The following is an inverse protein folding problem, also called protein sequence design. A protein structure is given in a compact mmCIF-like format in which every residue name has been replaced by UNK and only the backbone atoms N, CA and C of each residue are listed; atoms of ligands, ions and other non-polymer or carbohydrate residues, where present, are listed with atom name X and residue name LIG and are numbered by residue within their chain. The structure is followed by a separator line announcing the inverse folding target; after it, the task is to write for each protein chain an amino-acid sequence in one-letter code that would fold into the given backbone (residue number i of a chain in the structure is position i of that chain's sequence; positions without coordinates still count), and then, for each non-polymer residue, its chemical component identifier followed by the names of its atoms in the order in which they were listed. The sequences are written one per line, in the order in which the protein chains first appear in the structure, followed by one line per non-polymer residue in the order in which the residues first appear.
data_IF_755492683144
#
_entry.id   IF_755492683144
#
_cell.length_a   1.000
_cell.length_b   1.000
_cell.length_c   1.000
_cell.angle_alpha   90.00
_cell.angle_beta   90.00
_cell.angle_gamma   90.00
#
_symmetry.space_group_name_H-M   'P 1'
#
loop_
_entity.id
_entity.type
_entity.pdbx_description
1 polymer ?
#
# COMPACT_ATOMS: atom_id res chain seq x y z
N UNK A 1 -0.26 22.59 0.20
CA UNK A 1 0.24 20.91 0.22
C UNK A 1 0.91 20.64 -0.34
N UNK A 2 2.03 20.09 -0.41
CA UNK A 2 2.55 19.57 -1.59
C UNK A 2 2.54 17.92 -1.48
N UNK A 3 1.78 17.54 -2.49
CA UNK A 3 1.27 16.04 -2.35
C UNK A 3 2.39 14.32 -2.13
N UNK A 4 3.42 15.05 -3.19
CA UNK A 4 4.28 13.78 -2.87
C UNK A 4 4.71 13.72 -1.33
N UNK A 5 4.80 15.08 -0.65
CA UNK A 5 5.27 14.91 0.73
C UNK A 5 3.95 14.78 1.82
N UNK A 6 3.05 14.50 0.81
CA UNK A 6 2.03 13.99 2.11
C UNK A 6 1.60 12.04 1.83
N UNK A 7 2.12 11.58 0.87
CA UNK A 7 2.20 10.27 0.16
C UNK A 7 3.41 9.74 0.86
N UNK A 8 4.86 10.39 1.27
CA UNK A 8 5.98 9.91 2.03
C UNK A 8 5.88 9.95 3.05
N UNK A 9 4.61 11.15 4.01
CA UNK A 9 4.97 11.12 5.39
C UNK A 9 2.96 10.33 5.76
N UNK A 10 3.04 9.72 5.06
CA UNK A 10 1.98 8.57 5.53
C UNK A 10 2.16 7.82 6.31
N UNK A 11 1.20 7.72 7.76
CA UNK A 11 1.67 6.56 8.40
C UNK A 11 0.87 5.53 8.26
N UNK A 12 1.81 4.10 8.52
CA UNK A 12 1.66 2.97 8.55
C UNK A 12 0.56 2.57 8.60
N UNK A 13 -0.37 3.27 10.09
CA UNK A 13 -1.92 3.42 10.05
C UNK A 13 -2.74 3.79 9.21
N UNK A 14 -2.81 4.68 8.66
CA UNK A 14 -3.22 5.40 7.18
C UNK A 14 -3.46 4.54 6.00
N UNK A 15 -1.94 3.84 5.83
CA UNK A 15 -1.79 2.93 5.07
C UNK A 15 -2.70 1.32 5.12
N UNK A 16 -2.98 0.96 6.47
CA UNK A 16 -3.65 -0.37 7.19
C UNK A 16 -5.14 0.29 6.68
N UNK A 17 -5.78 1.60 6.79
CA UNK A 17 -6.95 1.69 6.83
C UNK A 17 -7.38 1.69 5.16
N UNK A 18 -6.35 1.77 4.17
CA UNK A 18 -7.09 2.03 2.85
C UNK A 18 -6.69 0.75 2.42
N UNK A 19 -6.07 -0.50 2.93
CA UNK A 19 -5.87 -1.45 2.59
C UNK A 19 -7.32 -2.17 3.02
N UNK A 20 -7.98 -1.62 4.34
CA UNK A 20 -8.49 -2.56 4.92
C UNK A 20 -10.29 -2.16 3.72
N UNK A 21 -9.88 -0.86 3.61
CA UNK A 21 -11.25 -0.53 2.63
C UNK A 21 -11.75 -1.11 1.40
N UNK A 22 -9.91 -1.26 0.58
CA UNK A 22 -10.20 -1.70 -0.67
C UNK A 22 -10.12 -3.34 -0.54
N UNK A 23 -10.14 -4.33 0.71
CA UNK A 23 -10.07 -5.45 1.22
C UNK A 23 -11.44 -5.43 1.12
N UNK A 24 -12.65 -4.89 2.16
CA UNK A 24 -13.90 -5.31 1.76
C UNK A 24 -14.58 -5.21 0.63
N UNK A 25 -13.97 -4.17 -0.38
CA UNK A 25 -14.64 -4.18 -2.01
C UNK A 25 -14.50 -5.35 -3.08
N UNK A 26 -12.97 -5.84 -2.49
CA UNK A 26 -12.56 -6.96 -3.34
C UNK A 26 -13.30 -8.31 -2.72
N UNK A 27 -13.80 -8.79 -1.01
CA UNK A 27 -14.63 -9.42 -0.77
C UNK A 27 -16.15 -9.31 -1.23
N UNK A 28 -16.59 -8.24 -1.20
CA UNK A 28 -18.00 -7.82 -1.70
C UNK A 28 -17.77 -8.48 -3.08
N UNK A 29 -16.73 -8.93 -4.02
CA UNK A 29 -16.42 -9.60 -5.73
C UNK A 29 -15.88 -11.09 -5.40
N UNK A 30 -15.93 -11.57 -4.02
CA UNK A 30 -15.39 -13.03 -4.19
C UNK A 30 -14.25 -12.78 -4.94
N UNK A 31 -13.52 -11.88 -4.76
CA UNK A 31 -11.70 -11.74 -4.94
C UNK A 31 -10.92 -12.55 -3.49
N UNK A 32 -10.18 -12.91 -4.23
CA UNK A 32 -9.17 -13.83 -2.93
C UNK A 32 -8.27 -12.73 -2.97
N UNK A 33 -8.03 -12.34 -1.81
CA UNK A 33 -7.10 -11.40 -1.16
C UNK A 33 -5.54 -11.52 0.12
N UNK A 34 -4.75 -10.95 -0.14
CA UNK A 34 -4.29 -11.02 0.98
C UNK A 34 -3.50 -9.58 1.76
N UNK A 35 -3.95 -9.00 2.77
CA UNK A 35 -2.60 -7.40 3.14
C UNK A 35 -1.53 -8.13 3.80
N UNK A 36 -0.44 -7.46 3.10
CA UNK A 36 0.43 -7.90 3.29
C UNK A 36 1.79 -5.94 3.67
N UNK A 37 2.75 -6.60 4.81
CA UNK A 37 3.42 -5.90 5.45
C UNK A 37 5.27 -6.02 3.76
N UNK A 38 4.97 -4.50 3.39
CA UNK A 38 6.19 -4.68 2.84
C UNK A 38 7.07 -3.53 2.23
N UNK A 39 8.27 -3.57 2.00
CA UNK A 39 9.22 -2.97 1.63
C UNK A 39 8.97 -1.98 0.45
N UNK A 40 8.59 -0.56 0.49
CA UNK A 40 8.57 -0.38 -0.96
C UNK A 40 9.82 1.25 -1.44
N UNK A 41 10.49 0.64 -2.32
CA UNK A 41 11.35 1.79 -2.91
C UNK A 41 10.48 2.61 -3.85
N UNK A 42 10.75 4.23 -3.68
CA UNK A 42 10.20 5.43 -3.87
C UNK A 42 10.74 6.56 -4.63
N UNK A 43 10.49 7.35 -5.26
CA UNK A 43 10.95 8.04 -5.82
C UNK A 43 11.60 7.43 -7.38
N UNK A 44 11.04 6.65 -7.64
CA UNK A 44 11.58 6.19 -9.02
C UNK A 44 13.14 5.45 -9.04
N UNK A 45 13.72 5.62 -9.91
CA UNK A 45 14.96 5.91 -10.78
C UNK A 45 16.01 6.44 -9.94
N UNK A 46 15.33 7.53 -9.13
CA UNK A 46 16.26 8.95 -8.55
C UNK A 46 16.60 9.06 -7.32
N UNK A 47 16.07 8.22 -6.19
CA UNK A 47 16.05 7.64 -4.60
C UNK A 47 16.35 6.61 -4.55
N UNK A 48 17.36 5.77 -5.27
CA UNK A 48 16.98 4.42 -4.92
C UNK A 48 17.25 3.61 -4.17
N UNK A 49 18.32 4.49 -2.96
CA UNK A 49 17.97 3.94 -1.80
C UNK A 49 16.88 4.31 -1.08
N UNK A 50 16.05 4.96 -1.23
CA UNK A 50 14.97 5.57 -0.27
C UNK A 50 13.89 3.93 -0.22
N UNK A 51 14.36 3.61 0.83
CA UNK A 51 12.39 2.71 0.98
C UNK A 51 11.96 2.63 2.31
N UNK A 52 10.57 3.32 2.04
CA UNK A 52 9.99 2.66 3.05
C UNK A 52 8.90 1.67 3.69
N UNK A 53 8.75 1.36 4.91
CA UNK A 53 7.60 0.69 4.82
C UNK A 53 5.96 0.88 4.29
N UNK A 54 5.45 -0.28 4.17
CA UNK A 54 4.15 -0.38 3.47
C UNK A 54 3.43 -1.49 3.52
N UNK A 55 2.70 -0.98 3.09
CA UNK A 55 0.71 -2.08 2.96
C UNK A 55 0.86 -2.16 1.71
N UNK A 56 0.49 -3.31 1.26
CA UNK A 56 -0.31 -4.11 -0.24
C UNK A 56 -1.32 -4.82 -0.41
N UNK A 57 -1.91 -4.78 -1.26
CA UNK A 57 -2.67 -5.82 -1.22
C UNK A 57 -2.41 -7.15 -2.58
N UNK A 58 -2.28 -7.89 -1.89
CA UNK A 58 -1.86 -9.38 -2.66
C UNK A 58 -2.76 -10.01 -3.51
N UNK A 59 -3.36 -9.89 -4.58
CA UNK A 59 -4.25 -10.66 -5.13
C UNK A 59 -4.46 -11.84 -5.47
N UNK A 60 -4.93 -12.87 -5.02
CA UNK A 60 -4.51 -14.24 -5.18
C UNK A 60 -5.31 -15.16 -6.09
N UNK A 61 -4.62 -16.15 -6.98
CA UNK A 61 -5.93 -17.08 -8.06
C UNK A 61 -6.52 -17.41 -7.32
N UNK A 62 -7.70 -17.61 -8.16
CA UNK A 62 -9.30 -18.08 -8.39
C UNK A 62 -8.83 -19.80 -7.77
#
# INVERSE_FOLDING_TARGET
KIPIFQMLNTTEEKLLDKAEHLAELLKERQIKYEIVDTLSQVGGGTLPALQLKSKAIKILPL
#
